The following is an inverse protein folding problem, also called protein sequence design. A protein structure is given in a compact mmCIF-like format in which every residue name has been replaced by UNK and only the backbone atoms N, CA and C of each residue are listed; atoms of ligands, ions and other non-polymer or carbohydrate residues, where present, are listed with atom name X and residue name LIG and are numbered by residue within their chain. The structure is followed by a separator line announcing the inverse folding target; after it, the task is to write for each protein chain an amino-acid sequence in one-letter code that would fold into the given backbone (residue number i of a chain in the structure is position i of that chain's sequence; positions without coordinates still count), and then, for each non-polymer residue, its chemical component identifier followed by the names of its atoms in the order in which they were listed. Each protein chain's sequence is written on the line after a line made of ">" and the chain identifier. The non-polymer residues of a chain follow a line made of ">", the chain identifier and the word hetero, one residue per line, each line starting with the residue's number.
data_IF_287897616361
#
_entry.id   IF_287897616361
#
_cell.length_a   1.000
_cell.length_b   1.000
_cell.length_c   1.000
_cell.angle_alpha   90.00
_cell.angle_beta   90.00
_cell.angle_gamma   90.00
#
_symmetry.space_group_name_H-M   'P 1'
#
loop_
_entity.id
_entity.type
_entity.pdbx_description
1 polymer ?
#
# COMPACT_ATOMS: atom_id res chain seq x y z
N UNK A 1 68.04 16.78 -17.51
CA UNK A 1 67.46 14.99 -18.04
C UNK A 1 65.84 15.05 -18.00
N UNK A 2 65.50 15.18 -18.82
CA UNK A 2 63.93 14.95 -18.69
C UNK A 2 63.87 13.42 -18.53
N UNK A 3 63.25 12.68 -17.63
CA UNK A 3 63.04 11.46 -17.48
C UNK A 3 61.04 11.30 -18.51
N UNK A 4 61.06 10.65 -19.36
CA UNK A 4 59.91 10.53 -19.58
C UNK A 4 59.14 9.80 -18.54
N UNK A 5 57.64 10.45 -18.51
CA UNK A 5 56.55 9.47 -17.58
C UNK A 5 55.84 8.38 -18.53
N UNK A 6 56.12 7.27 -17.93
CA UNK A 6 54.92 6.63 -19.33
C UNK A 6 53.55 7.21 -18.79
N UNK A 7 53.22 7.36 -20.53
CA UNK A 7 51.72 7.50 -20.26
C UNK A 7 50.71 7.00 -18.79
N UNK A 8 50.60 5.33 -19.07
CA UNK A 8 50.09 4.86 -17.72
C UNK A 8 50.29 5.47 -16.21
N UNK A 9 51.69 5.69 -16.04
CA UNK A 9 51.76 6.54 -14.84
C UNK A 9 51.36 7.81 -14.81
N UNK A 10 50.88 8.68 -15.86
CA UNK A 10 49.78 9.80 -15.89
C UNK A 10 48.28 9.72 -15.53
N UNK A 11 48.51 8.76 -15.95
CA UNK A 11 46.85 8.52 -15.58
C UNK A 11 46.80 7.64 -14.20
N UNK A 12 47.32 6.81 -13.41
CA UNK A 12 47.15 6.79 -12.51
C UNK A 12 47.80 7.94 -11.52
N UNK A 13 48.29 8.95 -11.79
CA UNK A 13 48.52 10.36 -11.06
C UNK A 13 47.40 11.02 -11.31
N UNK A 14 46.41 11.17 -11.75
CA UNK A 14 45.27 12.19 -11.95
C UNK A 14 44.55 12.38 -11.30
N UNK A 15 44.40 13.34 -10.52
CA UNK A 15 43.34 12.98 -9.56
C UNK A 15 41.74 13.73 -9.48
N UNK A 16 41.25 13.24 -10.71
CA UNK A 16 40.07 13.65 -11.06
C UNK A 16 39.54 12.22 -11.91
N UNK A 17 39.97 10.94 -11.03
CA UNK A 17 38.82 9.76 -10.83
C UNK A 17 37.91 9.71 -10.28
N UNK A 18 36.97 10.26 -10.22
CA UNK A 18 35.74 10.17 -9.78
C UNK A 18 34.93 9.09 -10.10
N UNK A 19 34.50 8.28 -8.96
CA UNK A 19 33.68 6.98 -9.27
C UNK A 19 31.80 7.61 -8.99
N UNK A 20 32.19 8.86 -9.21
CA UNK A 20 30.93 9.06 -9.35
C UNK A 20 29.68 8.73 -9.81
N UNK A 21 28.43 8.85 -9.02
CA UNK A 21 27.00 7.77 -9.52
C UNK A 21 26.80 9.06 -10.41
N UNK A 22 26.46 8.79 -11.64
CA UNK A 22 25.59 9.62 -12.71
C UNK A 22 24.32 8.98 -13.39
N UNK A 23 23.25 8.59 -12.89
CA UNK A 23 22.25 8.28 -14.21
C UNK A 23 22.35 9.24 -15.72
N UNK A 24 22.70 10.17 -15.70
CA UNK A 24 22.57 11.51 -16.68
C UNK A 24 21.54 11.91 -16.82
N UNK A 25 20.25 11.49 -16.01
CA UNK A 25 19.26 12.04 -15.79
C UNK A 25 18.81 12.20 -14.41
N UNK A 26 17.35 12.67 -13.92
CA UNK A 26 17.66 12.15 -12.36
C UNK A 26 17.85 13.75 -11.04
N UNK A 27 18.26 13.62 -10.23
CA UNK A 27 18.46 14.49 -9.09
C UNK A 27 20.03 14.30 -8.37
N UNK A 28 20.04 15.58 -7.56
CA UNK A 28 21.41 15.43 -6.70
C UNK A 28 21.05 15.20 -5.19
N UNK A 29 21.99 13.91 -4.99
CA UNK A 29 21.82 13.01 -3.48
C UNK A 29 22.36 13.72 -2.76
N UNK A 30 23.87 14.28 -3.44
CA UNK A 30 25.10 14.56 -2.43
C UNK A 30 25.96 13.93 -3.39
N UNK A 31 27.31 14.15 -2.39
CA UNK A 31 28.74 13.92 -2.89
C UNK A 31 29.05 12.30 -2.66
N UNK A 32 30.07 11.22 -3.28
CA UNK A 32 30.71 10.60 -2.81
C UNK A 32 31.93 10.81 -2.04
N UNK A 33 32.61 9.76 -1.34
CA UNK A 33 33.40 9.77 -0.36
C UNK A 33 34.57 10.98 -1.04
N UNK A 34 34.69 10.69 -2.19
CA UNK A 34 35.93 11.51 -3.34
C UNK A 34 35.33 12.61 -3.67
N UNK A 35 34.56 13.50 -2.95
CA UNK A 35 33.41 14.36 -3.34
C UNK A 35 33.12 14.45 -4.66
N UNK A 36 32.83 13.91 -5.75
CA UNK A 36 31.99 13.26 -6.78
C UNK A 36 30.31 13.24 -6.71
N UNK A 37 29.68 14.14 -7.74
CA UNK A 37 28.47 14.15 -7.02
C UNK A 37 27.71 12.99 -7.65
N UNK A 38 26.94 12.59 -7.28
CA UNK A 38 25.65 11.52 -7.03
C UNK A 38 24.06 12.25 -7.52
N UNK A 39 24.19 12.07 -8.78
CA UNK A 39 22.86 12.17 -9.80
C UNK A 39 22.10 10.70 -9.87
N UNK A 40 21.05 10.95 -9.05
CA UNK A 40 20.10 9.55 -8.97
C UNK A 40 19.09 9.82 -10.11
N UNK A 41 18.80 8.66 -10.45
CA UNK A 41 17.01 8.89 -10.84
C UNK A 41 16.56 7.55 -10.48
N UNK A 42 15.40 7.46 -10.14
CA UNK A 42 14.64 6.52 -9.38
C UNK A 42 14.13 5.31 -9.76
N UNK A 43 13.77 5.92 -11.20
CA UNK A 43 13.46 5.20 -12.38
C UNK A 43 13.77 4.71 -13.58
N UNK A 44 15.10 4.63 -13.16
CA UNK A 44 16.14 4.05 -14.61
C UNK A 44 16.13 2.73 -14.20
N UNK A 45 15.75 2.04 -15.76
CA UNK A 45 15.46 0.88 -15.45
C UNK A 45 17.10 0.45 -16.28
N UNK A 46 18.02 -0.65 -16.09
CA UNK A 46 18.84 -1.36 -16.68
C UNK A 46 19.09 -2.81 -16.23
N UNK A 47 20.13 -3.11 -17.04
CA UNK A 47 20.30 -4.55 -16.96
C UNK A 47 21.01 -5.05 -15.05
N UNK A 48 21.44 -3.68 -14.13
CA UNK A 48 21.64 -3.90 -12.99
C UNK A 48 20.60 -3.63 -11.97
N UNK A 49 19.92 -2.54 -12.75
CA UNK A 49 18.20 -1.89 -11.83
C UNK A 49 16.85 -2.37 -12.20
N UNK A 50 16.43 -3.77 -12.19
CA UNK A 50 15.41 -4.27 -12.46
C UNK A 50 13.99 -3.71 -12.05
N UNK A 51 13.78 -3.22 -10.58
CA UNK A 51 12.92 -2.60 -9.99
C UNK A 51 13.08 -0.87 -9.25
N UNK A 52 12.34 -0.19 -8.80
CA UNK A 52 12.34 0.73 -8.35
C UNK A 52 12.23 1.23 -6.74
N UNK A 53 12.87 -0.13 -6.35
CA UNK A 53 12.69 -0.25 -4.72
C UNK A 53 13.77 0.08 -3.80
N UNK A 54 13.73 0.66 -3.07
CA UNK A 54 14.95 2.03 -2.75
C UNK A 54 14.65 1.35 -0.77
N UNK A 55 15.90 1.00 -0.06
CA UNK A 55 15.77 0.55 1.26
C UNK A 55 17.03 1.92 1.62
N UNK A 56 16.73 2.77 2.28
CA UNK A 56 17.25 3.54 3.66
C UNK A 56 17.60 3.49 4.56
N UNK A 57 19.27 2.91 4.73
CA UNK A 57 19.33 2.12 6.05
C UNK A 57 20.48 3.47 6.47
N UNK A 58 20.47 3.11 8.31
CA UNK A 58 21.23 4.21 8.70
C UNK A 58 20.92 4.19 10.77
N UNK A 59 21.78 5.12 11.29
CA UNK A 59 21.07 4.92 12.80
C UNK A 59 20.89 6.11 13.06
N UNK A 60 20.03 5.91 14.02
CA UNK A 60 19.00 7.33 14.48
C UNK A 60 20.00 8.37 14.27
N UNK A 61 19.37 9.48 14.02
CA UNK A 61 20.45 10.90 13.93
C UNK A 61 21.10 10.97 12.59
N UNK A 62 21.29 10.13 11.53
CA UNK A 62 22.21 9.91 10.69
C UNK A 62 21.74 10.43 9.47
N UNK A 63 20.49 11.68 9.15
CA UNK A 63 19.77 12.36 8.13
C UNK A 63 18.89 11.26 6.83
N UNK A 64 18.60 10.18 7.17
CA UNK A 64 17.55 9.08 6.56
C UNK A 64 16.02 9.84 6.70
N UNK A 65 15.61 10.36 7.35
CA UNK A 65 14.51 11.33 7.23
C UNK A 65 14.93 12.83 5.80
N UNK A 66 15.97 13.24 6.57
CA UNK A 66 16.31 14.58 5.88
C UNK A 66 16.47 13.93 3.69
N UNK A 67 17.01 12.62 3.98
CA UNK A 67 17.27 12.49 2.52
C UNK A 67 16.15 11.69 1.59
N UNK A 68 15.09 11.05 2.63
CA UNK A 68 13.96 10.54 2.12
C UNK A 68 13.07 12.02 1.76
N UNK A 69 12.92 12.90 2.60
CA UNK A 69 12.33 14.71 2.11
C UNK A 69 12.68 15.01 1.18
N UNK A 70 14.00 14.70 0.66
CA UNK A 70 14.71 15.46 -0.24
C UNK A 70 14.22 14.34 -1.76
N UNK A 71 14.17 13.16 -1.73
CA UNK A 71 13.78 12.57 -2.67
C UNK A 71 12.20 13.27 -2.86
N UNK A 72 11.52 13.07 -2.14
CA UNK A 72 9.96 13.29 -2.18
C UNK A 72 10.00 14.54 -2.97
N UNK A 73 10.27 15.42 -2.47
CA UNK A 73 10.23 17.17 -3.26
C UNK A 73 10.94 16.98 -4.53
N UNK A 74 12.03 16.19 -4.19
CA UNK A 74 12.38 15.79 -6.22
C UNK A 74 11.62 15.34 -7.09
N UNK A 75 10.82 14.15 -6.29
CA UNK A 75 9.93 13.48 -7.38
C UNK A 75 8.65 14.26 -7.50
N UNK A 76 8.48 14.72 -6.06
CA UNK A 76 6.95 15.71 -6.68
C UNK A 76 7.07 16.64 -7.95
N UNK A 77 8.28 17.58 -8.13
CA UNK A 77 8.45 18.44 -8.63
C UNK A 77 8.85 17.84 -10.28
N UNK A 78 8.74 16.42 -10.35
CA UNK A 78 9.24 15.55 -11.54
C UNK A 78 7.94 14.99 -11.94
N UNK A 79 6.51 15.25 -10.76
CA UNK A 79 5.47 15.03 -11.45
C UNK A 79 4.82 13.49 -10.50
N UNK A 80 5.86 12.95 -10.02
CA UNK A 80 5.49 11.84 -9.27
C UNK A 80 4.47 11.88 -8.42
N UNK A 81 3.17 10.94 -8.16
CA UNK A 81 1.72 10.99 -6.89
C UNK A 81 3.43 10.28 -5.80
N UNK A 82 3.17 10.86 -4.60
CA UNK A 82 4.00 10.60 -3.72
C UNK A 82 2.95 10.23 -2.20
N UNK A 83 2.91 8.92 -1.68
CA UNK A 83 1.94 8.32 -0.26
C UNK A 83 3.19 8.06 0.31
N UNK A 84 3.11 9.15 1.77
CA UNK A 84 3.76 8.90 2.76
C UNK A 84 3.29 7.92 3.84
N UNK A 85 3.25 6.67 4.37
CA UNK A 85 3.20 6.20 5.81
C UNK A 85 3.65 6.99 6.62
N UNK A 86 3.45 8.03 7.52
CA UNK A 86 4.44 8.53 8.62
C UNK A 86 3.92 8.08 10.17
N UNK A 87 4.89 6.97 10.64
CA UNK A 87 4.30 7.40 12.39
C UNK A 87 4.78 7.99 13.17
N UNK A 88 5.77 9.14 12.99
CA UNK A 88 6.41 10.16 13.75
C UNK A 88 5.77 11.64 13.44
N UNK A 89 4.83 11.50 12.28
CA UNK A 89 4.51 13.42 11.92
C UNK A 89 5.65 13.88 11.47
N UNK A 90 7.05 13.11 11.13
CA UNK A 90 7.72 13.60 10.53
C UNK A 90 7.82 14.40 9.25
N UNK A 91 6.63 14.29 8.32
CA UNK A 91 6.62 14.86 6.95
C UNK A 91 5.73 15.95 6.85
N UNK A 92 4.85 16.36 8.56
CA UNK A 92 3.98 17.05 8.30
C UNK A 92 4.37 18.58 7.74
N UNK A 93 5.44 19.21 8.01
CA UNK A 93 5.76 20.77 7.72
C UNK A 93 6.07 20.54 6.09
N UNK A 94 6.47 19.33 5.34
CA UNK A 94 6.32 19.36 3.79
C UNK A 94 4.98 19.15 3.21
N UNK A 95 4.32 18.41 4.22
CA UNK A 95 2.86 18.16 3.43
C UNK A 95 1.84 19.78 3.77
N UNK A 96 2.09 20.57 4.57
CA UNK A 96 1.59 21.77 4.64
C UNK A 96 2.85 23.27 4.06
N UNK A 97 3.55 22.63 3.18
CA UNK A 97 4.27 23.70 2.43
C UNK A 97 3.61 23.47 0.84
N UNK A 98 2.88 22.38 0.33
CA UNK A 98 1.98 22.07 -0.80
C UNK A 98 0.45 22.12 -0.29
N UNK A 99 -0.02 22.48 0.51
CA UNK A 99 -1.51 22.54 0.97
C UNK A 99 -2.22 23.35 0.49
N UNK A 100 -1.96 24.49 0.28
CA UNK A 100 -2.14 26.02 -0.45
C UNK A 100 -2.59 25.48 -1.45
N UNK A 101 -1.54 25.24 -2.61
CA UNK A 101 -1.84 24.64 -3.91
C UNK A 101 -2.72 23.50 -4.00
N UNK A 102 -3.28 23.20 -3.09
CA UNK A 102 -3.79 21.48 -3.25
C UNK A 102 -3.27 20.58 -3.95
N UNK A 103 -2.02 20.70 -3.68
CA UNK A 103 -0.85 19.34 -4.20
C UNK A 103 -1.06 18.02 -2.95
N UNK A 104 -1.04 18.73 -1.97
CA UNK A 104 -1.17 17.47 -0.72
C UNK A 104 -2.00 17.72 0.34
N UNK A 105 -2.10 16.50 0.48
CA UNK A 105 -3.19 15.77 1.93
C UNK A 105 -2.39 15.36 2.94
N UNK A 106 -2.99 16.14 4.08
CA UNK A 106 -2.50 15.08 5.64
C UNK A 106 -3.63 14.33 5.78
N UNK A 107 -3.42 13.17 5.99
CA UNK A 107 -4.68 12.71 6.65
C UNK A 107 -4.84 11.68 7.85
N UNK A 108 -5.12 11.52 8.36
CA UNK A 108 -5.68 10.86 9.97
C UNK A 108 -5.88 9.44 9.48
N UNK A 109 -4.75 8.50 9.57
CA UNK A 109 -5.23 7.17 8.88
C UNK A 109 -6.04 5.89 10.24
N UNK A 110 -6.06 6.67 11.37
CA UNK A 110 -7.28 6.16 12.14
C UNK A 110 -8.97 6.30 11.58
N UNK A 111 -9.19 6.62 10.44
CA UNK A 111 -10.14 6.81 10.22
C UNK A 111 -10.81 8.29 10.05
N UNK A 112 -11.92 8.31 10.59
CA UNK A 112 -13.16 9.52 10.65
C UNK A 112 -13.28 9.78 9.28
N UNK A 113 -13.97 11.38 9.23
CA UNK A 113 -14.35 11.96 7.77
C UNK A 113 -13.80 11.66 6.36
N UNK A 114 -12.39 12.12 6.47
CA UNK A 114 -11.60 11.78 5.30
C UNK A 114 -10.31 10.52 5.56
N UNK A 115 -10.46 9.91 5.79
CA UNK A 115 -9.31 9.07 5.68
C UNK A 115 -9.71 7.93 6.13
N UNK A 116 -11.31 7.30 5.69
CA UNK A 116 -11.49 5.92 6.09
C UNK A 116 -10.75 5.31 4.66
N UNK A 117 -10.80 4.48 4.56
CA UNK A 117 -10.83 3.40 3.67
C UNK A 117 -12.02 1.77 3.60
N UNK A 118 -12.86 1.67 3.14
CA UNK A 118 -13.52 0.83 3.41
C UNK A 118 -12.77 -0.71 3.04
N UNK A 119 -13.06 -1.35 3.63
CA UNK A 119 -12.26 -2.70 3.51
C UNK A 119 -13.21 -3.58 2.51
N UNK A 120 -14.21 -3.18 2.55
CA UNK A 120 -15.00 -3.91 1.59
C UNK A 120 -15.43 -3.52 0.24
N UNK A 121 -14.88 -2.32 0.12
CA UNK A 121 -14.84 -1.84 -1.23
C UNK A 121 -14.10 -2.77 -2.05
N UNK A 122 -14.74 -3.44 -3.47
CA UNK A 122 -14.45 -4.34 -4.19
C UNK A 122 -13.33 -3.29 -5.09
N UNK A 123 -11.81 -3.75 -5.43
CA UNK A 123 -11.60 -3.28 -5.90
C UNK A 123 -10.76 -3.51 -7.48
N UNK A 124 -10.94 -2.17 -8.66
CA UNK A 124 -10.81 -2.76 -10.04
C UNK A 124 -9.30 -3.73 -9.95
N UNK A 125 -9.64 -4.47 -11.15
CA UNK A 125 -7.98 -5.29 -11.47
C UNK A 125 -6.96 -4.37 -12.18
N UNK A 126 -5.86 -4.59 -11.85
CA UNK A 126 -4.51 -3.87 -12.41
C UNK A 126 -4.58 -4.10 -14.15
N UNK A 127 -4.91 -2.65 -14.96
CA UNK A 127 -4.84 -3.22 -16.41
C UNK A 127 -3.35 -3.79 -16.70
N UNK A 128 -3.80 -5.03 -17.40
CA UNK A 128 -3.02 -5.73 -17.82
C UNK A 128 -2.52 -5.78 -19.46
N UNK A 129 -1.21 -5.37 -20.21
CA UNK A 129 -0.87 -4.98 -21.56
C UNK A 129 -1.18 -6.53 -22.36
N UNK A 130 -1.77 -7.47 -21.35
CA UNK A 130 -2.24 -8.29 -22.36
C UNK A 130 -3.66 -9.10 -22.74
N UNK A 131 -4.44 -8.27 -22.20
CA UNK A 131 -5.86 -8.09 -22.55
C UNK A 131 -6.44 -7.40 -23.92
N UNK A 132 -5.32 -6.99 -24.74
CA UNK A 132 -5.78 -6.64 -25.94
C UNK A 132 -6.24 -7.97 -27.39
N UNK A 133 -5.18 -9.04 -26.62
CA UNK A 133 -5.62 -10.23 -27.15
C UNK A 133 -7.09 -11.17 -26.77
N UNK A 134 -7.90 -11.23 -27.58
CA UNK A 134 -8.80 -12.09 -27.36
C UNK A 134 -8.76 -13.42 -27.25
N UNK A 135 -8.44 -13.61 -25.72
CA UNK A 135 -8.31 -14.81 -25.22
C UNK A 135 -9.50 -15.12 -24.43
N UNK A 136 -10.55 -16.35 -24.46
CA UNK A 136 -11.13 -16.92 -23.55
C UNK A 136 -11.02 -17.00 -22.66
N UNK A 137 -10.17 -17.19 -21.63
CA UNK A 137 -10.02 -17.55 -21.02
C UNK A 137 -10.29 -16.31 -19.86
N UNK A 138 -11.52 -16.36 -19.00
CA UNK A 138 -12.08 -15.71 -17.68
C UNK A 138 -10.65 -16.03 -16.75
N UNK A 139 -10.06 -14.71 -16.83
CA UNK A 139 -9.11 -14.21 -15.97
C UNK A 139 -9.76 -14.32 -14.20
N UNK A 140 -9.12 -14.56 -13.35
CA UNK A 140 -9.67 -14.28 -12.01
C UNK A 140 -10.62 -13.24 -11.34
N UNK A 141 -11.90 -13.14 -11.18
CA UNK A 141 -12.92 -12.17 -10.94
C UNK A 141 -12.13 -11.09 -10.14
N UNK A 142 -12.87 -9.92 -10.03
CA UNK A 142 -12.39 -9.12 -9.20
C UNK A 142 -12.25 -9.00 -7.89
N UNK A 143 -14.25 -9.63 -7.69
CA UNK A 143 -14.68 -10.18 -6.50
C UNK A 143 -13.93 -11.43 -5.71
N UNK A 144 -13.04 -12.35 -6.79
CA UNK A 144 -12.54 -13.76 -6.22
C UNK A 144 -11.18 -13.21 -5.64
N UNK A 145 -10.44 -11.90 -6.00
CA UNK A 145 -9.40 -11.61 -5.99
C UNK A 145 -9.56 -10.67 -4.16
N UNK A 146 -10.24 -10.01 -4.60
CA UNK A 146 -10.67 -9.16 -3.19
C UNK A 146 -11.28 -9.86 -2.23
N UNK A 147 -11.95 -11.23 -2.63
CA UNK A 147 -12.49 -11.98 -1.38
C UNK A 147 -10.83 -12.61 -0.33
N UNK A 148 -9.69 -12.87 -1.42
CA UNK A 148 -8.77 -13.34 -1.05
C UNK A 148 -8.32 -12.22 0.00
N UNK A 149 -7.93 -11.26 -0.33
CA UNK A 149 -7.34 -9.87 0.57
C UNK A 149 -8.32 -9.51 1.75
N UNK A 150 -9.33 -9.72 1.42
CA UNK A 150 -10.51 -10.00 2.71
C UNK A 150 -10.04 -10.97 3.32
N UNK A 151 -9.84 -12.10 3.43
CA UNK A 151 -9.26 -13.24 3.83
C UNK A 151 -8.30 -13.21 4.84
N UNK A 152 -7.22 -12.53 4.47
CA UNK A 152 -5.62 -11.73 5.25
C UNK A 152 -6.69 -10.90 6.24
N UNK A 153 -7.30 -9.64 5.33
CA UNK A 153 -7.76 -8.58 6.24
C UNK A 153 -8.18 -9.06 7.93
N UNK A 154 -9.05 -10.27 8.05
CA UNK A 154 -10.09 -10.73 9.02
C UNK A 154 -9.04 -11.55 9.29
N UNK A 155 -8.12 -12.08 8.89
CA UNK A 155 -6.80 -13.47 9.88
C UNK A 155 -6.36 -12.02 10.60
N UNK A 156 -5.82 -11.25 10.11
CA UNK A 156 -4.88 -9.94 11.23
C UNK A 156 -6.22 -9.14 12.46
N UNK A 157 -7.04 -8.83 11.60
CA UNK A 157 -8.03 -8.70 12.87
C UNK A 157 -8.81 -9.48 14.04
N UNK A 158 -8.89 -10.74 13.12
CA UNK A 158 -9.42 -11.60 14.30
C UNK A 158 -8.72 -13.19 13.94
N UNK A 159 -7.76 -13.56 14.57
CA UNK A 159 -6.43 -14.02 14.01
C UNK A 159 -7.11 -15.53 15.09
N UNK A 160 -8.00 -15.62 16.43
CA UNK A 160 -8.70 -16.56 16.57
C UNK A 160 -9.71 -17.67 15.62
N UNK A 161 -9.89 -16.74 14.96
CA UNK A 161 -11.36 -17.73 14.19
C UNK A 161 -10.81 -19.05 13.63
N UNK A 162 -11.94 -20.16 14.28
CA UNK A 162 -11.48 -21.04 13.49
C UNK A 162 -11.98 -21.13 12.23
N UNK A 163 -11.74 -22.88 11.42
CA UNK A 163 -11.53 -23.29 9.73
C UNK A 163 -13.59 -23.12 10.31
N UNK A 164 -14.43 -23.46 10.50
CA UNK A 164 -15.71 -23.45 10.70
C UNK A 164 -15.91 -21.95 10.53
N UNK A 165 -16.19 -21.08 11.21
CA UNK A 165 -16.17 -19.39 11.68
C UNK A 165 -15.45 -18.82 10.20
N UNK A 166 -14.48 -19.13 9.65
CA UNK A 166 -13.53 -18.41 8.49
C UNK A 166 -14.76 -19.06 6.82
N UNK A 167 -15.06 -19.85 6.93
CA UNK A 167 -16.27 -20.70 6.19
C UNK A 167 -17.24 -20.16 5.99
N UNK A 168 -17.85 -19.70 7.43
CA UNK A 168 -18.74 -18.93 7.57
C UNK A 168 -18.83 -17.79 7.21
N UNK A 169 -18.06 -16.58 7.13
CA UNK A 169 -17.27 -15.74 6.91
C UNK A 169 -17.39 -15.24 5.65
N UNK A 170 -17.03 -15.92 4.82
CA UNK A 170 -16.88 -16.34 3.39
C UNK A 170 -17.94 -16.48 2.56
N UNK A 171 -18.97 -16.82 3.31
CA UNK A 171 -20.40 -17.56 2.91
C UNK A 171 -21.26 -16.47 3.08
N UNK A 172 -21.00 -15.47 4.20
CA UNK A 172 -21.44 -14.29 4.73
C UNK A 172 -21.23 -13.18 3.72
N UNK A 173 -19.57 -12.90 3.51
CA UNK A 173 -19.20 -12.30 2.43
C UNK A 173 -20.21 -12.14 0.80
N UNK A 174 -19.79 -13.45 0.70
CA UNK A 174 -20.29 -13.97 -0.69
C UNK A 174 -21.90 -13.34 -1.16
N UNK A 175 -22.65 -13.66 0.17
CA UNK A 175 -23.86 -13.15 0.01
C UNK A 175 -24.21 -12.32 0.34
N UNK A 176 -23.85 -11.25 0.94
CA UNK A 176 -23.58 -9.66 0.84
C UNK A 176 -23.15 -9.05 0.11
N UNK A 177 -22.36 -9.62 -1.11
CA UNK A 177 -21.95 -9.12 -2.26
C UNK A 177 -22.86 -9.25 -2.87
N UNK A 178 -23.65 -10.39 -3.10
CA UNK A 178 -24.67 -10.81 -3.93
C UNK A 178 -26.01 -9.85 -4.08
N UNK A 179 -26.66 -9.39 -2.47
CA UNK A 179 -27.72 -8.52 -2.22
C UNK A 179 -27.16 -7.06 -2.80
N UNK A 180 -25.71 -6.10 -2.83
CA UNK A 180 -25.30 -5.33 -3.69
C UNK A 180 -25.41 -5.31 -5.20
N UNK A 181 -25.63 -6.59 -5.86
CA UNK A 181 -25.56 -7.04 -6.98
C UNK A 181 -23.89 -7.09 -7.69
N UNK A 182 -23.16 -7.59 -6.66
CA UNK A 182 -21.56 -7.45 -6.98
C UNK A 182 -21.64 -8.89 -7.28
N UNK A 183 -21.29 -9.76 -8.00
CA UNK A 183 -21.03 -10.94 -8.32
C UNK A 183 -19.85 -11.42 -9.26
N UNK A 184 -19.44 -12.71 -9.50
CA UNK A 184 -17.96 -13.01 -9.99
C UNK A 184 -17.88 -12.05 -11.60
N UNK A 185 -19.07 -11.56 -12.26
CA UNK A 185 -18.93 -11.14 -13.30
C UNK A 185 -18.71 -9.72 -13.07
N UNK A 186 -19.13 -9.27 -12.18
CA UNK A 186 -19.50 -8.10 -12.04
C UNK A 186 -18.11 -6.72 -12.44
N UNK A 187 -17.94 -6.11 -13.15
CA UNK A 187 -16.36 -5.01 -13.43
C UNK A 187 -17.27 -4.18 -12.10
N UNK A 188 -16.15 -3.17 -11.40
CA UNK A 188 -16.42 -2.08 -10.40
C UNK A 188 -15.99 -1.04 -10.55
N UNK A 189 -15.06 -1.01 -11.90
CA UNK A 189 -14.36 0.18 -12.51
C UNK A 189 -15.33 1.73 -12.27
N UNK A 190 -16.61 1.72 -12.81
CA UNK A 190 -17.28 2.69 -12.70
C UNK A 190 -18.34 2.82 -11.34
N UNK A 191 -18.21 1.74 -10.56
CA UNK A 191 -18.49 1.82 -9.32
C UNK A 191 -18.34 3.13 -8.22
N UNK A 192 -19.45 4.00 -7.67
CA UNK A 192 -19.40 4.77 -6.58
C UNK A 192 -18.31 4.09 -5.39
N UNK A 193 -17.96 5.29 -4.53
CA UNK A 193 -17.76 4.45 -3.29
C UNK A 193 -18.85 3.89 -2.38
N UNK A 194 -20.16 4.72 -2.37
CA UNK A 194 -21.61 4.27 -1.93
C UNK A 194 -22.02 3.31 -2.54
N UNK A 195 -21.80 2.92 -3.79
CA UNK A 195 -22.30 1.02 -4.24
C UNK A 195 -21.80 -0.07 -3.59
N UNK A 196 -21.00 0.32 -2.38
CA UNK A 196 -20.03 -1.18 -2.00
C UNK A 196 -20.33 -0.88 -0.61
N UNK A 197 -20.86 -2.40 -0.19
CA UNK A 197 -21.24 -2.85 1.56
C UNK A 197 -20.07 -1.77 2.37
N UNK A 198 -20.85 -1.81 3.45
CA UNK A 198 -20.46 -1.50 4.92
C UNK A 198 -19.98 -3.15 5.67
N UNK A 199 -19.30 -2.59 6.94
CA UNK A 199 -19.12 -3.67 8.00
C UNK A 199 -20.60 -4.26 8.78
N UNK A 200 -21.78 -3.05 8.65
CA UNK A 200 -22.63 -3.31 9.01
C UNK A 200 -23.95 -4.59 8.82
N UNK A 201 -23.65 -4.20 6.78
CA UNK A 201 -24.37 -4.71 5.63
C UNK A 201 -23.57 -6.26 5.96
N UNK A 202 -22.38 -6.63 6.24
CA UNK A 202 -21.79 -7.74 6.58
C UNK A 202 -22.66 -8.53 7.98
N UNK A 203 -22.20 -7.79 8.65
CA UNK A 203 -23.08 -8.12 10.00
C UNK A 203 -24.63 -8.53 9.90
N UNK A 204 -25.88 -7.71 9.65
CA UNK A 204 -26.39 -8.06 9.16
C UNK A 204 -26.68 -9.04 8.56
N UNK A 205 -26.39 -9.44 7.52
CA UNK A 205 -26.20 -10.69 6.32
C UNK A 205 -26.12 -11.81 7.22
N UNK A 206 -25.27 -12.12 7.87
CA UNK A 206 -25.02 -13.16 9.12
C UNK A 206 -25.83 -13.22 9.97
N UNK A 207 -26.64 -12.17 10.43
CA UNK A 207 -27.85 -12.43 11.58
C UNK A 207 -29.03 -12.90 10.39
N UNK A 208 -29.06 -12.33 9.47
CA UNK A 208 -30.00 -13.35 8.36
C UNK A 208 -29.87 -15.13 8.44
N UNK A 209 -28.65 -15.05 7.95
CA UNK A 209 -28.38 -16.30 7.84
C UNK A 209 -28.08 -17.24 9.56
N UNK A 210 -27.99 -16.35 10.28
CA UNK A 210 -28.33 -17.20 11.57
C UNK A 210 -29.61 -17.58 12.04
N UNK A 211 -30.85 -16.87 11.35
CA UNK A 211 -32.11 -17.80 11.48
C UNK A 211 -32.44 -18.70 11.47
N UNK A 212 -31.69 -19.16 9.54
CA UNK A 212 -32.02 -20.25 8.74
C UNK A 212 -31.05 -21.56 9.28
N UNK A 213 -29.89 -20.92 9.87
CA UNK A 213 -28.81 -22.04 10.03
C UNK A 213 -29.37 -23.28 10.83
N UNK A 214 -28.42 -24.35 10.53
CA UNK A 214 -28.63 -26.02 10.78
C UNK A 214 -27.74 -25.89 12.39
N UNK A 215 -28.44 -26.56 13.25
CA UNK A 215 -28.09 -26.43 14.70
C UNK A 215 -26.70 -26.70 15.05
N UNK A 216 -25.50 -27.19 14.06
CA UNK A 216 -24.79 -27.91 14.33
C UNK A 216 -23.63 -26.62 14.28
N UNK A 217 -24.29 -25.49 13.25
CA UNK A 217 -23.17 -24.44 12.96
C UNK A 217 -23.75 -23.32 14.09
N UNK A 218 -24.62 -23.27 14.41
CA UNK A 218 -25.09 -22.21 15.11
C UNK A 218 -23.86 -21.47 16.48
N UNK A 219 -23.55 -22.19 17.12
CA UNK A 219 -22.72 -21.47 18.05
C UNK A 219 -21.43 -21.09 17.32
N UNK A 220 -20.82 -21.25 15.96
CA UNK A 220 -20.39 -20.63 15.38
C UNK A 220 -20.00 -19.38 15.22
N UNK A 221 -21.78 -19.66 14.40
CA UNK A 221 -21.91 -18.57 13.80
C UNK A 221 -22.25 -17.43 14.92
N UNK A 222 -23.12 -17.66 15.94
CA UNK A 222 -23.02 -16.76 17.14
C UNK A 222 -21.89 -15.95 17.78
N UNK A 223 -20.75 -17.13 17.90
CA UNK A 223 -19.74 -16.52 17.99
C UNK A 223 -19.00 -15.74 16.98
N UNK A 224 -19.12 -15.66 15.56
CA UNK A 224 -18.83 -15.13 14.73
C UNK A 224 -19.38 -13.51 14.81
N UNK A 225 -20.58 -13.59 14.69
CA UNK A 225 -21.72 -12.60 15.10
C UNK A 225 -20.87 -11.93 16.16
N UNK A 226 -20.38 -12.10 17.19
CA UNK A 226 -20.45 -11.41 18.33
C UNK A 226 -19.14 -10.72 18.52
N UNK A 227 -18.12 -11.69 17.48
CA UNK A 227 -16.63 -11.04 17.29
C UNK A 227 -16.18 -9.67 16.15
N UNK A 228 -17.49 -9.83 15.51
CA UNK A 228 -17.96 -8.57 14.29
C UNK A 228 -18.67 -7.63 14.79
N UNK A 229 -18.99 -7.66 16.27
CA UNK A 229 -19.96 -7.08 16.64
C UNK A 229 -19.10 -5.28 17.48
N UNK A 230 -18.05 -5.61 17.56
CA UNK A 230 -16.76 -4.30 17.66
C UNK A 230 -16.64 -3.84 16.40
N UNK A 231 -16.33 -3.99 15.27
CA UNK A 231 -15.97 -3.42 14.08
C UNK A 231 -17.27 -2.50 13.42
N UNK A 232 -18.68 -3.31 14.17
CA UNK A 232 -19.41 -2.86 13.22
C UNK A 232 -20.08 -1.62 14.12
N UNK A 233 -20.97 -2.03 15.25
CA UNK A 233 -21.20 -1.00 16.63
C UNK A 233 -20.47 -0.62 18.01
N UNK A 234 -19.27 -1.35 17.91
CA UNK A 234 -18.40 -1.00 19.14
C UNK A 234 -16.94 -0.20 18.59
N UNK A 235 -16.06 -0.16 19.11
CA UNK A 235 -15.08 0.75 19.48
C UNK A 235 -13.79 0.48 18.25
N UNK A 236 -14.45 -0.21 17.21
CA UNK A 236 -13.09 -0.30 16.12
C UNK A 236 -13.96 0.56 14.93
N UNK A 237 -15.40 0.36 15.00
CA UNK A 237 -16.37 1.05 13.70
C UNK A 237 -16.16 2.46 13.35
N UNK A 238 -15.24 2.75 13.98
CA UNK A 238 -15.03 4.02 13.51
C UNK A 238 -13.53 3.94 12.18
N UNK A 239 -12.84 2.79 12.44
CA UNK A 239 -11.85 2.36 11.46
C UNK A 239 -12.42 2.33 9.97
N UNK A 240 -13.49 1.18 9.76
CA UNK A 240 -13.81 0.56 8.85
C UNK A 240 -15.40 0.31 8.54
N UNK A 241 -15.59 0.73 9.32
CA UNK A 241 -17.53 0.91 9.44
C UNK A 241 -17.95 1.90 9.04
N UNK A 242 -17.70 2.24 7.15
CA UNK A 242 -18.54 3.22 6.40
C UNK A 242 -18.20 2.88 5.04
N UNK A 243 -18.45 4.24 3.96
CA UNK A 243 -18.02 4.12 3.03
C UNK A 243 -16.64 4.85 2.76
N UNK A 244 -15.67 4.30 1.57
CA UNK A 244 -14.84 5.43 1.30
C UNK A 244 -14.44 7.03 1.16
N UNK A 245 -13.93 7.28 2.35
CA UNK A 245 -14.04 8.95 1.69
C UNK A 245 -12.68 9.60 1.81
N UNK A 246 -11.63 8.58 1.63
CA UNK A 246 -10.75 9.02 1.15
C UNK A 246 -10.69 9.52 -0.08
N UNK A 247 -9.45 10.70 -0.31
CA UNK A 247 -9.74 11.23 -1.82
C UNK A 247 -8.03 10.69 -2.20
N UNK A 248 -8.34 10.03 -3.39
CA UNK A 248 -6.99 9.46 -4.44
C UNK A 248 -6.22 10.90 -5.42
N UNK A 249 -7.04 12.18 -5.57
CA UNK A 249 -6.74 12.92 -6.34
C UNK A 249 -5.54 14.14 -6.16
N UNK A 250 -4.99 13.95 -4.66
CA UNK A 250 -3.76 14.67 -4.67
C UNK A 250 -2.67 13.93 -5.04
N UNK A 251 -1.79 14.99 -5.54
CA UNK A 251 -0.15 14.60 -5.63
C UNK A 251 0.68 14.17 -4.81
N UNK A 252 0.32 14.51 -3.46
CA UNK A 252 0.99 14.78 -2.11
C UNK A 252 0.25 13.87 -1.06
N UNK A 253 0.00 12.57 -0.77
CA UNK A 253 -0.78 12.17 0.27
C UNK A 253 0.08 11.78 1.62
N UNK A 254 -0.01 12.13 2.40
CA UNK A 254 0.46 12.00 4.35
C UNK A 254 -0.65 11.02 4.82
N UNK A 255 -0.40 9.43 5.68
CA UNK A 255 -0.90 9.32 5.91
C UNK A 255 -0.42 8.83 7.33
N UNK A 256 -1.07 10.01 8.10
CA UNK A 256 -0.11 10.37 10.00
C UNK A 256 -1.03 9.24 10.53
N UNK A 257 -0.39 7.95 10.94
CA UNK A 257 -0.72 7.02 11.85
C UNK A 257 0.21 7.03 13.22
N UNK A 258 0.08 8.22 13.80
CA UNK A 258 0.68 8.32 15.12
C UNK A 258 -0.04 7.76 16.08
N UNK A 259 -1.31 8.07 16.05
CA UNK A 259 -2.52 8.13 16.83
C UNK A 259 -2.43 5.73 17.26
N UNK A 260 -2.62 5.45 15.81
CA UNK A 260 -1.90 3.99 15.76
C UNK A 260 -1.81 3.40 16.91
N UNK A 261 -0.36 4.32 17.64
CA UNK A 261 0.45 3.56 18.45
C UNK A 261 -0.34 3.25 19.77
N UNK A 262 -1.69 3.67 19.89
CA UNK A 262 -2.60 3.45 21.10
C UNK A 262 -3.45 2.48 20.89
N UNK A 263 -3.36 1.56 19.44
CA UNK A 263 -4.49 0.27 19.09
C UNK A 263 -3.63 -0.94 19.36
N UNK A 264 -4.30 -1.96 20.10
CA UNK A 264 -3.39 -3.41 19.80
C UNK A 264 -2.70 -3.63 18.38
N UNK A 265 -2.26 -4.75 18.59
CA UNK A 265 -0.82 -5.09 17.63
C UNK A 265 -2.30 -5.51 16.44
N UNK A 266 -3.14 -6.45 16.21
CA UNK A 266 -3.89 -6.94 15.52
C UNK A 266 -4.94 -5.52 14.77
N UNK A 267 -4.97 -4.72 15.64
CA UNK A 267 -5.67 -3.60 14.37
C UNK A 267 -4.80 -2.82 14.25
N UNK A 268 -3.43 -2.59 14.44
CA UNK A 268 -2.60 -1.80 13.77
C UNK A 268 -2.20 -3.15 12.41
N UNK A 269 -1.83 -4.38 12.63
CA UNK A 269 -1.47 -4.64 11.63
C UNK A 269 -2.65 -5.01 10.50
N UNK A 270 -3.60 -4.69 11.05
CA UNK A 270 -5.06 -4.65 9.86
C UNK A 270 -5.23 -3.39 8.79
N UNK A 271 -4.93 -2.19 9.81
CA UNK A 271 -5.08 -1.14 9.53
C UNK A 271 -4.16 -0.86 8.59
N UNK A 272 -2.46 -0.79 8.91
CA UNK A 272 -1.82 -0.96 8.07
C UNK A 272 -1.68 -1.81 6.75
N UNK A 273 -2.37 -3.07 6.97
CA UNK A 273 -2.82 -3.93 5.28
C UNK A 273 -3.56 -3.40 4.80
N UNK A 274 -4.84 -2.78 5.23
CA UNK A 274 -5.85 -1.85 4.85
C UNK A 274 -5.52 -0.67 3.84
N UNK A 275 -4.51 0.28 4.61
CA UNK A 275 -3.83 0.98 3.82
C UNK A 275 -2.79 1.06 2.59
N UNK A 276 -2.34 -0.12 3.09
CA UNK A 276 -0.85 -1.08 1.88
C UNK A 276 -1.75 -1.23 0.55
N UNK A 277 -2.72 -2.10 1.14
CA UNK A 277 -3.48 -2.27 -0.13
C UNK A 277 -4.11 -1.26 -0.99
N UNK A 278 -4.11 -0.19 -0.43
CA UNK A 278 -5.05 0.77 -0.64
C UNK A 278 -4.02 1.79 -1.81
N UNK A 279 -2.70 1.37 -1.42
CA UNK A 279 -2.11 2.47 -1.86
C UNK A 279 -1.22 1.57 -3.33
N UNK A 280 -1.44 0.05 -3.23
CA UNK A 280 -1.33 -0.76 -4.36
C UNK A 280 -1.94 -0.38 -5.38
N UNK A 281 -3.13 -0.44 -4.26
CA UNK A 281 -4.45 -0.34 -5.69
C UNK A 281 -3.91 1.44 -6.77
N UNK A 282 -3.10 2.71 -5.97
CA UNK A 282 -2.74 3.68 -6.73
C UNK A 282 -2.02 3.51 -7.62
N UNK A 283 -0.87 2.41 -6.89
CA UNK A 283 0.54 2.07 -7.82
C UNK A 283 -0.33 1.41 -9.12
N UNK A 284 -1.11 0.34 -9.34
CA UNK A 284 -2.02 0.01 -10.40
C UNK A 284 -2.74 -0.03 -11.31
N UNK A 285 -3.54 0.41 -10.69
CA UNK A 285 -4.48 2.11 -11.58
C UNK A 285 -4.46 2.34 -12.61
N UNK A 286 -3.24 3.15 -12.95
CA UNK A 286 -2.84 4.07 -13.98
C UNK A 286 -1.28 3.59 -14.25
N UNK A 287 -0.47 2.99 -15.00
CA UNK A 287 0.96 2.31 -15.62
C UNK A 287 1.54 3.40 -15.63
N UNK A 288 0.86 4.51 -16.26
CA UNK A 288 1.58 5.86 -17.04
C UNK A 288 2.29 6.52 -15.61
N UNK A 289 1.11 6.58 -14.85
CA UNK A 289 1.75 7.38 -13.58
C UNK A 289 2.72 6.95 -12.79
N UNK A 290 3.55 7.10 -12.35
CA UNK A 290 4.58 6.89 -11.50
C UNK A 290 4.09 7.53 -10.08
N UNK A 291 3.84 6.28 -9.71
CA UNK A 291 3.19 6.55 -7.90
C UNK A 291 4.36 6.11 -6.57
N UNK A 292 4.87 6.64 -5.97
CA UNK A 292 6.31 6.26 -4.84
C UNK A 292 5.37 6.12 -3.79
N UNK A 293 5.57 5.18 -3.04
CA UNK A 293 4.79 5.14 -1.58
C UNK A 293 6.23 5.18 -1.38
N UNK A 294 6.17 5.75 0.08
CA UNK A 294 7.44 5.88 1.83
C UNK A 294 6.49 5.16 2.76
N UNK A 295 7.13 4.35 2.68
CA UNK A 295 6.89 3.54 4.24
C UNK A 295 8.10 4.00 5.27
N UNK A 296 7.83 4.97 6.13
CA UNK A 296 8.71 5.12 7.32
C UNK A 296 8.64 4.32 8.06
N UNK A 297 9.47 3.85 9.06
CA UNK A 297 9.62 3.19 9.96
C UNK A 297 8.71 1.51 9.93
N UNK A 298 9.61 1.29 8.62
CA UNK A 298 9.37 0.07 7.42
C UNK A 298 9.02 -1.12 8.45
N UNK A 299 10.37 -1.43 9.68
CA UNK A 299 9.92 -2.40 10.28
C UNK A 299 8.76 -2.81 11.19
N UNK A 300 7.41 -1.29 11.42
CA UNK A 300 6.28 -1.87 11.88
C UNK A 300 5.48 -2.26 11.22
N UNK A 301 5.53 -2.41 10.06
CA UNK A 301 4.85 -2.96 8.81
C UNK A 301 5.31 -4.64 8.66
N UNK A 302 6.47 -4.72 9.21
CA UNK A 302 6.92 -6.67 9.06
C UNK A 302 6.61 -7.22 10.96
N UNK A 303 5.14 -7.68 10.67
CA UNK A 303 4.47 -8.28 11.80
C UNK A 303 5.49 -9.77 11.29
N UNK A 304 6.67 -10.56 12.45
CA UNK A 304 7.13 -11.89 12.56
C UNK A 304 6.32 -12.90 12.34
N UNK A 305 4.87 -13.16 12.94
CA UNK A 305 3.55 -13.83 13.04
C UNK A 305 3.10 -13.77 12.43
N UNK A 306 2.67 -13.19 10.99
CA UNK A 306 2.08 -12.97 9.77
C UNK A 306 3.37 -12.71 8.59
N UNK A 307 4.02 -13.48 8.32
CA UNK A 307 4.81 -13.11 7.58
C UNK A 307 4.34 -12.61 6.01
N UNK A 308 3.14 -12.94 6.08
CA UNK A 308 2.51 -13.11 4.85
C UNK A 308 1.75 -11.64 3.73
N UNK A 309 1.57 -11.09 4.82
CA UNK A 309 0.83 -9.69 4.69
C UNK A 309 1.82 -8.87 3.86
N UNK A 310 3.01 -8.64 3.77
CA UNK A 310 4.12 -8.27 3.60
C UNK A 310 4.47 -8.96 2.48
N UNK A 311 4.36 -10.11 2.06
CA UNK A 311 4.85 -10.58 1.37
C UNK A 311 3.70 -10.58 -0.03
N UNK A 312 2.59 -10.77 0.31
CA UNK A 312 1.54 -10.51 -0.70
C UNK A 312 1.28 -9.20 -1.67
N UNK A 313 1.53 -8.30 -0.77
CA UNK A 313 1.94 -6.54 -1.33
C UNK A 313 3.42 -7.08 -2.30
N UNK A 314 4.47 -7.48 -1.52
CA UNK A 314 5.98 -7.00 -2.74
C UNK A 314 6.02 -8.39 -3.80
N UNK A 315 5.55 -9.83 -3.44
CA UNK A 315 5.59 -10.73 -4.32
C UNK A 315 5.06 -10.48 -5.61
N UNK A 316 3.65 -9.82 -5.53
CA UNK A 316 2.86 -9.46 -6.54
C UNK A 316 3.40 -8.75 -7.64
N UNK A 317 4.32 -7.34 -6.91
CA UNK A 317 5.09 -6.20 -7.57
C UNK A 317 6.08 -6.95 -8.70
N UNK A 318 6.72 -7.95 -7.90
CA UNK A 318 7.96 -8.67 -8.87
C UNK A 318 7.16 -9.68 -9.70
N UNK A 319 5.97 -10.30 -9.71
CA UNK A 319 5.91 -11.10 -10.88
C UNK A 319 5.04 -10.68 -12.09
N UNK A 320 4.65 -9.41 -12.03
CA UNK A 320 3.94 -8.48 -13.06
C UNK A 320 5.12 -7.69 -13.71
N UNK A 321 6.44 -8.21 -13.40
CA UNK A 321 7.42 -7.25 -13.68
C UNK A 321 8.99 -7.85 -14.09
N UNK A 322 8.46 -9.51 -13.94
CA UNK A 322 9.95 -10.09 -14.06
C UNK A 322 9.71 -11.07 -15.81
N UNK A 323 7.94 -10.86 -16.54
CA UNK A 323 7.93 -10.91 -18.17
C UNK A 323 8.10 -9.98 -19.03
N UNK A 324 8.82 -8.98 -18.56
CA UNK A 324 9.25 -8.05 -19.82
C UNK A 324 10.65 -7.64 -20.21
#
# INVERSE_FOLDING_TARGET
>A
GNRPMPVNAFYGGFPFQNSGFNDGVGYYLGVDNDGAPIIFDLWKRDGARTNSNISIIGGSGKGKTTLIKHIIVSELIRGTKVIVIDPETEYKAICDMFREDGISRWIDACGGRNGMINPLQVRPKPLSDEEEEESESKGISELALHLKTLEIFFELYLPELTQIQKALLTKGLIAMYEKFNITWDTSVTFMKNTDFPVMTDLYNTLLEQRKTAEKGVTDDMDKLILLLENITTGADSFLWNGHTTMQSNAQFIVFDTQNMKIMSDAMKSTQYFNLLSWCWQQMSADRSEKVMVVCDEAWLLINPDVPQAVSYTHLRAHETRSNL
#
